data_IF_500181257499
#
_entry.id   IF_500181257499
#
_cell.length_a   1.000
_cell.length_b   1.000
_cell.length_c   1.000
_cell.angle_alpha   90.00
_cell.angle_beta   90.00
_cell.angle_gamma   90.00
#
_symmetry.space_group_name_H-M   'P 1'
#
loop_
_entity.id
_entity.type
_entity.pdbx_description
1 polymer ?
#
# COMPACT_ATOMS: atom_id res chain seq x y z
N UNK A 1 -2.28 0.81 1.51
CA UNK A 1 -2.00 1.07 2.86
C UNK A 1 -3.23 -0.02 3.56
N UNK A 2 -2.90 -0.65 4.51
CA UNK A 2 -3.67 -1.33 5.44
C UNK A 2 -3.90 -0.90 6.73
N UNK A 3 -5.17 0.00 6.71
CA UNK A 3 -5.36 0.91 7.46
C UNK A 3 -6.45 0.07 8.48
N UNK A 4 -5.80 0.04 10.23
CA UNK A 4 -6.31 -1.11 11.19
C UNK A 4 -7.80 -0.57 11.24
N UNK A 5 -8.55 -1.49 11.78
CA UNK A 5 -10.29 -1.32 11.54
C UNK A 5 -10.92 -1.16 10.51
N UNK A 6 -10.20 -0.25 9.34
CA UNK A 6 -11.10 0.05 8.37
C UNK A 6 -11.92 -1.12 7.35
N UNK A 7 -13.10 -1.32 6.92
CA UNK A 7 -13.66 -1.97 6.10
C UNK A 7 -13.14 -2.76 4.27
N UNK A 8 -12.95 -3.28 4.10
CA UNK A 8 -12.58 -4.15 2.81
C UNK A 8 -13.90 -3.19 1.91
N UNK A 9 -13.21 -2.36 0.82
CA UNK A 9 -14.11 -1.67 0.10
C UNK A 9 -14.26 -2.31 -1.18
N UNK A 10 -13.07 -2.62 -1.89
CA UNK A 10 -13.13 -2.97 -3.01
C UNK A 10 -13.13 -4.67 -2.90
N UNK A 11 -14.62 -5.12 -3.46
CA UNK A 11 -15.21 -6.72 -3.29
C UNK A 11 -15.61 -6.67 -4.75
N UNK A 12 -15.62 -7.89 -5.07
CA UNK A 12 -16.12 -9.02 -5.99
C UNK A 12 -17.27 -9.15 -5.88
N UNK A 13 -18.48 -8.59 -6.97
CA UNK A 13 -19.56 -9.36 -6.08
C UNK A 13 -19.81 -10.43 -7.96
N UNK A 14 -20.06 -11.64 -7.32
CA UNK A 14 -20.81 -12.41 -7.93
C UNK A 14 -21.98 -12.37 -8.50
N UNK A 15 -22.51 -11.89 -9.97
CA UNK A 15 -23.87 -11.52 -10.75
C UNK A 15 -24.18 -12.69 -10.76
N UNK A 16 -25.21 -13.50 -10.45
CA UNK A 16 -25.93 -14.84 -11.25
C UNK A 16 -26.06 -15.03 -12.46
N UNK A 17 -25.89 -13.83 -12.94
CA UNK A 17 -25.89 -14.14 -14.87
C UNK A 17 -25.47 -13.51 -16.08
N UNK A 18 -24.04 -13.94 -15.31
CA UNK A 18 -23.13 -13.10 -16.12
C UNK A 18 -21.59 -14.49 -16.14
N UNK A 19 -22.78 -15.46 -17.65
CA UNK A 19 -21.40 -16.65 -18.05
C UNK A 19 -20.40 -16.27 -19.00
N UNK A 20 -18.96 -15.59 -18.25
CA UNK A 20 -17.84 -15.25 -18.92
C UNK A 20 -16.67 -15.76 -18.52
N UNK A 21 -16.34 -16.59 -18.79
CA UNK A 21 -15.12 -17.70 -18.78
C UNK A 21 -13.73 -16.91 -18.10
N UNK A 22 -13.85 -16.11 -17.97
CA UNK A 22 -12.98 -15.58 -17.37
C UNK A 22 -12.83 -15.90 -15.67
N UNK A 23 -11.73 -16.36 -15.14
CA UNK A 23 -11.77 -16.44 -12.98
C UNK A 23 -12.20 -15.52 -12.85
N UNK A 24 -12.81 -15.09 -12.79
CA UNK A 24 -13.59 -13.84 -11.51
C UNK A 24 -12.81 -14.31 -10.34
N UNK A 25 -11.88 -13.69 -9.85
CA UNK A 25 -10.88 -13.31 -8.96
C UNK A 25 -12.42 -12.91 -7.64
N UNK A 26 -12.33 -13.83 -6.61
CA UNK A 26 -13.32 -13.50 -6.00
C UNK A 26 -12.15 -13.12 -4.57
N UNK A 27 -12.50 -11.57 -4.49
CA UNK A 27 -11.35 -11.41 -3.07
C UNK A 27 -12.38 -10.09 -2.79
N UNK A 28 -11.61 -9.19 -1.23
CA UNK A 28 -12.11 -8.71 -0.51
C UNK A 28 -10.99 -7.85 -0.24
N UNK A 29 -10.59 -6.63 -0.23
CA UNK A 29 -9.19 -5.64 0.62
C UNK A 29 -10.01 -3.75 0.38
N UNK A 30 -8.73 -3.41 1.08
CA UNK A 30 -8.77 -1.81 1.32
C UNK A 30 -8.41 -1.41 -0.26
N UNK A 31 -8.50 0.20 -0.11
CA UNK A 31 -8.71 0.94 -0.80
C UNK A 31 -7.14 0.56 -1.48
N UNK A 32 -7.10 0.04 -3.33
CA UNK A 32 -5.60 0.40 -3.53
C UNK A 32 -5.49 2.38 -4.28
N UNK A 33 -4.12 2.47 -4.15
CA UNK A 33 -4.05 4.11 -4.55
C UNK A 33 -3.13 3.87 -5.92
N UNK A 34 -3.41 4.36 -6.65
CA UNK A 34 -2.14 4.83 -7.79
C UNK A 34 -1.38 5.90 -7.38
N UNK A 35 -0.04 5.29 -7.85
CA UNK A 35 0.86 6.80 -7.29
C UNK A 35 1.64 7.33 -8.79
N UNK A 36 2.12 8.13 -8.79
CA UNK A 36 3.01 8.51 -10.04
C UNK A 36 4.00 9.50 -9.86
N UNK A 37 5.06 9.40 -10.63
CA UNK A 37 6.30 10.42 -10.57
C UNK A 37 5.83 11.92 -9.63
N UNK A 38 6.40 12.41 -8.47
CA UNK A 38 6.38 13.63 -7.70
C UNK A 38 5.00 13.20 -6.96
N UNK A 39 4.53 12.11 -6.69
CA UNK A 39 3.86 12.26 -5.16
C UNK A 39 4.59 11.77 -4.01
N UNK A 40 3.96 12.87 -3.32
CA UNK A 40 4.72 12.40 -1.71
C UNK A 40 3.57 11.98 -1.16
N UNK A 41 3.80 10.90 -0.54
CA UNK A 41 3.09 9.76 0.20
C UNK A 41 3.08 9.85 1.59
N UNK A 42 2.30 10.25 2.73
CA UNK A 42 2.16 10.21 4.15
C UNK A 42 1.93 8.47 3.91
N UNK A 43 3.17 8.03 5.40
CA UNK A 43 2.45 6.78 6.39
C UNK A 43 2.75 7.01 7.85
N UNK A 44 1.52 6.62 7.54
CA UNK A 44 1.38 6.81 9.83
C UNK A 44 2.60 5.68 10.30
N UNK A 45 2.87 5.87 11.75
CA UNK A 45 4.08 5.16 12.27
C UNK A 45 2.80 3.18 12.51
N UNK A 46 3.15 2.40 12.42
CA UNK A 46 2.71 1.00 12.51
C UNK A 46 1.48 1.08 11.40
N UNK A 47 1.37 1.93 10.51
CA UNK A 47 0.27 1.11 9.02
C UNK A 47 1.02 0.58 7.98
N UNK A 48 0.85 -0.71 7.91
CA UNK A 48 1.38 -1.61 6.90
C UNK A 48 0.95 -1.36 5.31
N UNK A 49 2.15 -0.88 4.67
CA UNK A 49 2.19 -0.86 2.94
C UNK A 49 2.80 -1.68 2.48
N UNK A 50 2.63 -1.84 1.34
CA UNK A 50 3.20 -2.04 0.30
C UNK A 50 3.26 -1.48 -1.09
N UNK A 51 3.71 -1.75 -2.15
CA UNK A 51 3.77 -0.67 -3.54
C UNK A 51 4.34 -2.00 -4.78
N UNK A 52 3.68 -1.98 -5.23
CA UNK A 52 3.81 -2.15 -6.67
C UNK A 52 4.11 -1.81 -7.94
N UNK A 53 5.26 -2.23 -8.73
CA UNK A 53 5.30 -1.36 -10.03
C UNK A 53 4.71 -1.80 -11.10
N UNK A 54 4.07 -1.43 -11.68
CA UNK A 54 3.02 -1.79 -12.58
C UNK A 54 3.67 -1.50 -14.26
N UNK A 55 4.17 -0.69 -13.69
CA UNK A 55 4.91 0.24 -15.42
C UNK A 55 6.49 -0.65 -15.57
N UNK A 56 6.30 0.13 -16.74
CA UNK A 56 7.80 -0.93 -17.82
C UNK A 56 8.74 0.08 -17.30
N UNK A 57 9.11 0.56 -16.61
CA UNK A 57 10.27 1.78 -16.16
C UNK A 57 10.61 1.06 -14.78
N UNK A 58 11.38 1.06 -14.17
CA UNK A 58 12.06 1.08 -12.44
C UNK A 58 11.09 2.45 -12.16
N UNK A 59 10.74 1.77 -10.93
CA UNK A 59 9.96 3.15 -9.66
C UNK A 59 11.71 3.22 -8.64
N UNK A 60 11.62 4.72 -8.79
CA UNK A 60 12.47 4.68 -7.63
C UNK A 60 11.83 5.96 -6.82
N UNK A 61 11.71 5.74 -5.34
CA UNK A 61 11.65 6.24 -4.63
C UNK A 61 12.34 7.12 -3.46
N UNK A 62 12.40 7.83 -2.91
CA UNK A 62 13.22 8.25 -1.52
C UNK A 62 12.03 8.37 -0.35
N UNK A 63 13.03 7.37 0.61
CA UNK A 63 12.25 7.52 1.81
C UNK A 63 12.46 8.40 2.79
N UNK A 64 11.93 9.44 3.72
CA UNK A 64 11.74 9.87 4.85
C UNK A 64 11.39 9.27 5.93
N UNK A 65 12.06 9.07 6.73
CA UNK A 65 11.61 8.60 8.41
C UNK A 65 11.90 9.26 9.51
N UNK A 66 11.08 9.96 10.05
CA UNK A 66 11.21 10.92 10.98
C UNK A 66 11.53 10.14 12.78
N UNK A 67 12.53 9.75 13.27
CA UNK A 67 12.32 8.94 14.29
C UNK A 67 12.26 9.80 15.48
N UNK A 68 12.09 11.03 15.20
CA UNK A 68 11.82 12.37 15.85
C UNK A 68 11.19 12.33 16.48
N UNK A 69 9.74 11.75 15.75
CA UNK A 69 7.94 12.15 15.91
C UNK A 69 7.28 11.61 17.12
N UNK A 70 6.85 12.49 17.80
CA UNK A 70 6.13 12.03 19.08
C UNK A 70 4.99 10.77 18.52
N UNK A 71 4.89 10.12 17.70
CA UNK A 71 4.45 8.81 17.77
C UNK A 71 5.14 7.43 17.80
N UNK A 72 6.64 7.95 17.54
CA UNK A 72 7.59 6.91 18.11
C UNK A 72 8.08 7.29 19.53
N UNK A 73 7.36 5.96 20.30
CA UNK A 73 6.95 5.77 21.82
C UNK A 73 8.81 4.80 22.15
N UNK A 74 9.47 4.38 21.25
CA UNK A 74 10.64 3.68 21.68
C UNK A 74 11.87 4.23 21.97
N UNK A 75 12.44 4.44 21.05
CA UNK A 75 13.35 4.92 20.86
C UNK A 75 14.39 6.01 19.23
N UNK A 76 15.05 6.56 19.42
CA UNK A 76 15.50 7.45 17.99
C UNK A 76 16.27 6.39 16.87
N UNK A 77 15.76 5.23 17.05
CA UNK A 77 16.14 4.03 16.12
C UNK A 77 15.25 3.56 15.06
N UNK A 78 15.49 3.42 13.76
CA UNK A 78 14.53 3.44 12.57
C UNK A 78 14.34 1.55 12.87
N UNK A 79 13.00 1.49 13.04
CA UNK A 79 12.75 -0.33 12.74
C UNK A 79 12.06 -0.38 11.73
N UNK A 80 11.75 -1.22 10.96
CA UNK A 80 11.26 -1.73 9.55
C UNK A 80 10.48 -3.44 10.19
N UNK A 81 9.16 -3.32 10.19
CA UNK A 81 8.97 -4.44 10.64
C UNK A 81 7.80 -5.43 9.58
N UNK A 82 8.56 -6.20 8.71
CA UNK A 82 8.14 -6.88 7.53
C UNK A 82 7.02 -7.67 7.83
N UNK A 83 5.67 -8.10 7.43
CA UNK A 83 5.20 -8.71 7.37
C UNK A 83 5.37 -10.12 6.47
N UNK A 84 6.56 -10.01 4.91
CA UNK A 84 7.01 -10.76 4.70
C UNK A 84 7.86 -10.51 4.15
N UNK A 85 8.96 -11.43 3.53
CA UNK A 85 10.17 -11.39 3.33
C UNK A 85 11.19 -11.47 4.07
N UNK A 86 12.59 -11.15 3.81
CA UNK A 86 13.86 -10.96 4.70
C UNK A 86 15.09 -10.30 3.87
N UNK A 87 15.28 -9.22 4.92
CA UNK A 87 16.42 -8.01 4.13
C UNK A 87 17.21 -8.98 3.53
N UNK A 88 17.90 -8.93 2.04
CA UNK A 88 19.57 -9.94 1.52
C UNK A 88 20.12 -8.98 2.50
N UNK A 89 21.33 -9.01 1.96
CA UNK A 89 22.61 -8.64 2.67
C UNK A 89 23.11 -7.45 1.95
N UNK A 90 22.97 -6.76 0.97
CA UNK A 90 23.09 -5.70 0.46
C UNK A 90 21.91 -4.39 1.01
N UNK A 91 20.61 -5.31 1.01
CA UNK A 91 19.82 -4.40 1.30
C UNK A 91 19.96 -4.41 2.85
N UNK A 92 20.56 -5.29 3.52
CA UNK A 92 20.80 -5.10 5.17
C UNK A 92 22.07 -4.15 5.17
N UNK A 93 22.59 -2.92 4.41
CA UNK A 93 23.41 -2.45 4.13
C UNK A 93 22.54 -0.63 4.55
N UNK A 94 22.00 -1.15 3.31
CA UNK A 94 20.67 0.33 3.61
C UNK A 94 20.10 0.61 4.07
N UNK A 95 19.04 -0.71 5.25
CA UNK A 95 18.66 -0.53 5.88
C UNK A 95 19.11 -0.62 7.53
N UNK A 96 20.58 -0.86 7.39
CA UNK A 96 21.35 -1.26 8.89
C UNK A 96 22.08 0.27 9.33
N UNK A 97 21.10 0.88 10.63
CA UNK A 97 21.23 1.69 11.42
C UNK A 97 22.14 1.07 12.41
N UNK A 98 23.20 1.41 12.80
CA UNK A 98 24.00 0.68 13.79
C UNK A 98 23.64 0.32 15.19
N UNK A 99 22.24 -0.26 15.36
CA UNK A 99 22.02 -1.14 16.46
C UNK A 99 21.84 -2.03 16.78
N UNK A 100 22.67 -3.54 17.11
CA UNK A 100 22.14 -4.23 18.18
C UNK A 100 21.08 -4.87 17.74
N UNK A 101 20.57 -5.25 16.61
CA UNK A 101 19.54 -6.26 16.47
C UNK A 101 20.09 -7.17 15.48
N UNK A 102 21.26 -7.75 15.63
CA UNK A 102 21.75 -9.15 15.19
C UNK A 102 20.49 -10.28 15.20
N UNK A 103 19.42 -9.84 15.50
CA UNK A 103 18.35 -11.08 15.10
C UNK A 103 18.33 -11.32 14.32
N UNK A 104 18.47 -12.55 13.53
CA UNK A 104 18.23 -13.11 11.83
C UNK A 104 16.77 -12.20 11.57
N UNK A 105 17.11 -10.79 10.49
CA UNK A 105 16.28 -9.57 9.62
C UNK A 105 15.35 -10.92 9.30
N UNK A 106 14.44 -11.26 10.19
CA UNK A 106 13.35 -12.10 9.33
C UNK A 106 12.23 -11.27 9.68
N UNK A 107 10.60 -11.51 9.31
CA UNK A 107 9.39 -11.62 8.88
C UNK A 107 9.11 -11.56 10.66
N UNK A 108 7.82 -10.90 10.92
CA UNK A 108 7.50 -10.56 12.25
C UNK A 108 6.92 -12.05 13.09
N UNK A 109 6.24 -12.60 11.61
CA UNK A 109 6.13 -14.28 11.75
C UNK A 109 6.83 -15.23 12.25
N UNK A 110 8.20 -15.03 12.03
CA UNK A 110 9.68 -15.99 12.40
C UNK A 110 9.29 -15.65 14.02
N UNK A 111 9.38 -14.77 14.35
CA UNK A 111 9.36 -15.09 16.08
C UNK A 111 8.27 -16.03 16.78
N UNK A 112 7.51 -16.37 16.12
CA UNK A 112 6.45 -17.12 16.56
C UNK A 112 6.50 -18.89 16.36
N UNK A 113 5.94 -19.22 17.04
CA UNK A 113 6.02 -21.09 17.50
C UNK A 113 5.18 -21.36 16.08
N UNK A 114 5.48 -22.21 14.99
CA UNK A 114 4.12 -22.26 13.80
C UNK A 114 3.32 -22.83 14.37
N UNK A 115 2.88 -23.49 15.19
CA UNK A 115 1.45 -24.29 15.88
C UNK A 115 0.72 -23.38 16.48
N UNK A 116 1.23 -22.21 17.12
CA UNK A 116 0.33 -21.29 18.01
C UNK A 116 0.03 -20.10 16.83
N UNK A 117 0.67 -20.22 16.23
CA UNK A 117 0.41 -19.22 14.56
C UNK A 117 -0.72 -19.71 14.10
N UNK A 118 -0.24 -21.12 13.63
CA UNK A 118 -1.48 -21.74 13.06
C UNK A 118 -2.88 -21.85 13.51
N UNK A 119 -2.82 -21.68 15.13
CA UNK A 119 -4.29 -21.69 15.83
C UNK A 119 -4.58 -20.44 15.48
N UNK A 120 -4.18 -19.33 15.84
CA UNK A 120 -4.32 -17.90 15.72
C UNK A 120 -4.87 -17.40 14.27
N UNK A 121 -4.29 -17.98 13.27
CA UNK A 121 -4.72 -17.59 12.23
C UNK A 121 -5.89 -18.28 11.68
N UNK A 122 -5.99 -19.42 12.52
CA UNK A 122 -7.29 -20.65 11.95
C UNK A 122 -6.55 -21.39 10.35
N UNK A 123 -5.09 -21.52 9.92
CA UNK A 123 -4.61 -22.04 8.93
C UNK A 123 -3.83 -23.42 9.59
N UNK A 124 -3.28 -24.26 8.31
CA UNK A 124 -2.53 -24.98 8.59
C UNK A 124 -1.25 -24.70 8.88
N UNK A 125 -0.54 -25.56 10.22
CA UNK A 125 1.36 -25.36 10.68
C UNK A 125 1.76 -25.23 8.84
N UNK A 126 1.07 -26.27 8.03
CA UNK A 126 2.45 -25.78 6.93
C UNK A 126 2.38 -24.44 6.32
N UNK A 127 1.43 -24.41 6.24
CA UNK A 127 1.06 -22.63 5.73
C UNK A 127 1.14 -21.58 6.76
N UNK A 128 0.91 -21.94 7.99
CA UNK A 128 2.00 -20.72 9.10
C UNK A 128 3.95 -20.92 8.84
N UNK A 129 4.23 -22.11 8.50
CA UNK A 129 5.69 -22.25 8.20
C UNK A 129 6.13 -21.40 6.93
N UNK A 130 4.87 -21.07 6.02
CA UNK A 130 4.96 -20.60 5.38
C UNK A 130 5.31 -19.05 5.25
N UNK A 131 4.21 -18.61 5.89
CA UNK A 131 4.33 -17.43 6.01
C UNK A 131 5.46 -16.77 6.86
N UNK A 132 6.14 -17.48 7.72
CA UNK A 132 7.34 -17.20 8.28
C UNK A 132 8.59 -17.43 7.17
N UNK A 133 8.65 -17.74 5.93
CA UNK A 133 9.75 -17.65 5.02
C UNK A 133 11.16 -17.92 4.98
N UNK A 134 11.16 -18.88 5.89
CA UNK A 134 12.73 -18.88 6.86
C UNK A 134 13.55 -19.58 5.68
N UNK A 135 13.24 -20.12 4.97
CA UNK A 135 14.11 -20.26 3.31
C UNK A 135 13.84 -19.73 2.37
N UNK A 136 12.98 -18.64 2.15
CA UNK A 136 12.71 -17.71 0.88
C UNK A 136 14.49 -17.23 0.83
N UNK A 137 14.75 -16.80 -0.23
CA UNK A 137 16.06 -15.68 -0.62
C UNK A 137 15.68 -14.95 -1.59
N UNK A 138 14.35 -14.72 -1.99
CA UNK A 138 14.08 -13.81 -2.89
C UNK A 138 14.09 -12.03 -2.31
N UNK A 139 14.04 -11.65 -1.23
CA UNK A 139 14.09 -10.73 -0.67
C UNK A 139 12.93 -9.89 -0.47
N UNK A 140 13.16 -8.82 -0.14
CA UNK A 140 11.98 -7.79 0.58
C UNK A 140 11.21 -7.53 -0.63
N UNK A 141 11.76 -7.21 -2.16
CA UNK A 141 11.14 -6.73 -3.36
C UNK A 141 11.48 -7.76 -3.90
N UNK A 142 10.47 -8.52 -4.68
CA UNK A 142 10.53 -9.72 -5.59
C UNK A 142 9.41 -9.38 -6.46
N UNK A 143 9.93 -10.09 -7.82
CA UNK A 143 9.28 -9.92 -9.08
C UNK A 143 7.95 -11.16 -8.72
N UNK A 144 6.64 -10.44 -9.41
CA UNK A 144 5.41 -11.20 -9.54
C UNK A 144 5.49 -11.13 -11.23
N UNK A 145 5.67 -12.57 -11.63
CA UNK A 145 5.97 -13.12 -13.24
C UNK A 145 5.04 -12.98 -13.98
N UNK A 146 3.69 -12.86 -13.45
CA UNK A 146 2.44 -12.82 -14.26
C UNK A 146 1.29 -11.71 -14.12
N UNK A 147 2.28 -10.26 -13.03
CA UNK A 147 1.69 -9.19 -13.14
C UNK A 147 0.81 -9.51 -11.66
N UNK A 148 0.62 -8.66 -10.79
CA UNK A 148 -0.46 -8.73 -9.42
C UNK A 148 -1.17 -8.59 -10.16
N UNK A 149 -2.61 -9.97 -9.59
CA UNK A 149 -4.24 -9.98 -9.90
C UNK A 149 -4.72 -9.24 -8.16
N UNK A 150 -5.36 -7.86 -8.25
CA UNK A 150 -5.92 -7.18 -7.50
C UNK A 150 -6.92 -6.82 -7.83
N UNK A 151 -8.61 -6.45 -7.51
CA UNK A 151 -9.42 -5.67 -7.42
C UNK A 151 -8.84 -4.32 -7.61
N UNK A 152 -8.76 -3.77 -8.79
CA UNK A 152 -8.53 -1.96 -8.81
C UNK A 152 -9.42 -1.72 -10.38
N UNK A 153 -9.94 -0.11 -9.94
CA UNK A 153 -10.92 0.43 -10.68
C UNK A 153 -10.88 0.16 -12.08
N UNK A 154 -9.63 0.93 -12.36
CA UNK A 154 -8.87 0.60 -13.91
C UNK A 154 -9.27 -0.62 -14.79
N UNK A 155 -9.07 -1.71 -13.94
CA UNK A 155 -9.05 -3.03 -14.52
C UNK A 155 -10.57 -3.29 -14.97
N UNK A 156 -11.52 -2.04 -14.77
CA UNK A 156 -13.05 -2.25 -15.20
C UNK A 156 -13.17 -1.28 -16.50
N UNK A 157 -11.90 -0.36 -16.83
CA UNK A 157 -11.77 0.74 -18.06
C UNK A 157 -11.48 0.96 -18.78
N UNK A 158 -11.06 -0.74 -19.78
CA UNK A 158 -10.18 -0.21 -20.72
C UNK A 158 -11.08 -0.34 -21.92
N UNK A 159 -12.65 -0.28 -21.78
CA UNK A 159 -13.10 0.21 -23.07
C UNK A 159 -13.83 1.74 -23.19
N UNK A 160 -13.21 2.54 -22.40
CA UNK A 160 -13.97 4.10 -22.49
C UNK A 160 -12.43 5.01 -22.20
N UNK A 161 -11.46 5.00 -23.20
CA UNK A 161 -10.47 6.08 -23.52
C UNK A 161 -10.78 6.43 -25.17
N UNK A 162 -11.61 7.31 -25.50
CA UNK A 162 -11.27 8.27 -26.45
C UNK A 162 -12.06 9.49 -26.27
N UNK A 163 -11.93 10.64 -25.94
CA UNK A 163 -12.86 12.08 -25.49
C UNK A 163 -13.65 11.98 -24.57
N UNK A 164 -13.11 13.15 -23.81
CA UNK A 164 -13.73 14.00 -22.35
C UNK A 164 -12.97 13.84 -21.49
N UNK A 165 -12.67 14.78 -20.87
CA UNK A 165 -12.89 15.46 -20.37
C UNK A 165 -11.92 16.62 -19.45
N UNK A 166 -11.36 17.71 -20.01
CA UNK A 166 -11.07 18.99 -19.07
C UNK A 166 -12.40 19.06 -18.10
N UNK A 167 -12.27 19.56 -17.14
CA UNK A 167 -13.98 19.62 -16.42
C UNK A 167 -14.43 18.62 -15.57
N UNK A 168 -13.89 18.66 -14.19
CA UNK A 168 -14.83 17.91 -13.44
C UNK A 168 -14.31 18.16 -11.40
N UNK A 169 -14.16 19.12 -11.62
CA UNK A 169 -14.43 19.85 -10.26
C UNK A 169 -15.73 19.41 -9.72
N UNK A 170 -16.20 18.36 -9.41
CA UNK A 170 -17.57 18.09 -8.67
C UNK A 170 -17.83 16.97 -7.80
N UNK A 171 -18.04 16.81 -7.10
CA UNK A 171 -18.30 15.93 -5.70
C UNK A 171 -18.53 14.53 -6.21
N UNK A 172 -17.42 13.11 -5.89
CA UNK A 172 -17.67 12.39 -5.69
C UNK A 172 -19.40 11.65 -5.34
N UNK A 173 -20.18 11.55 -6.23
CA UNK A 173 -21.63 10.81 -6.18
C UNK A 173 -21.34 9.41 -6.03
N UNK A 174 -21.06 8.83 -4.96
CA UNK A 174 -21.40 7.20 -4.86
C UNK A 174 -22.57 6.96 -4.78
N UNK A 175 -23.66 6.60 -5.57
CA UNK A 175 -24.49 6.20 -6.15
C UNK A 175 -24.40 4.59 -6.57
N UNK A 176 -23.87 4.12 -5.56
CA UNK A 176 -23.81 2.73 -5.48
C UNK A 176 -24.62 1.95 -3.99
N UNK A 177 -25.68 1.15 -3.82
CA UNK A 177 -26.81 1.20 -3.14
C UNK A 177 -25.82 -0.56 -2.21
N UNK A 178 -25.30 -0.40 -1.06
CA UNK A 178 -25.08 -1.40 -0.56
C UNK A 178 -23.57 -1.66 -0.10
N UNK A 179 -23.46 -1.14 1.34
CA UNK A 179 -23.99 -1.55 2.46
C UNK A 179 -24.53 -0.51 3.67
N UNK A 180 -25.61 -0.16 3.94
CA UNK A 180 -26.26 1.07 5.23
C UNK A 180 -26.03 0.15 6.26
N UNK A 181 -25.03 0.20 6.89
CA UNK A 181 -25.15 0.40 8.36
C UNK A 181 -23.60 -0.20 9.06
N UNK A 182 -22.80 1.46 9.33
CA UNK A 182 -21.75 1.86 10.15
C UNK A 182 -21.46 3.37 10.14
N UNK A 183 -22.02 4.31 10.96
CA UNK A 183 -21.02 5.64 11.43
C UNK A 183 -20.14 6.11 10.06
N UNK A 184 -20.91 7.30 10.05
CA UNK A 184 -20.18 8.05 8.69
C UNK A 184 -19.04 8.63 9.44
N UNK A 185 -18.13 8.32 10.40
CA UNK A 185 -16.81 8.62 10.86
C UNK A 185 -15.49 7.66 10.40
N UNK A 186 -15.88 6.43 10.43
CA UNK A 186 -15.65 5.25 9.66
C UNK A 186 -15.07 5.59 8.28
N UNK A 187 -16.16 6.00 7.47
CA UNK A 187 -15.72 5.90 6.23
C UNK A 187 -15.38 7.57 6.14
N UNK A 188 -14.77 8.34 7.04
CA UNK A 188 -14.09 9.54 6.32
C UNK A 188 -12.53 9.34 6.85
N UNK A 189 -12.68 8.70 8.00
CA UNK A 189 -11.39 7.69 8.83
C UNK A 189 -10.54 6.91 7.62
N UNK A 190 -11.18 6.49 7.02
CA UNK A 190 -10.88 5.23 6.12
C UNK A 190 -10.41 6.11 4.80
N UNK A 191 -11.05 6.82 4.99
CA UNK A 191 -10.52 7.43 3.40
C UNK A 191 -9.79 8.97 3.16
N UNK A 192 -8.84 8.78 3.65
CA UNK A 192 -7.89 10.05 4.30
C UNK A 192 -6.90 10.02 3.52
N UNK A 193 -6.83 11.41 2.80
CA UNK A 193 -6.04 11.65 1.40
C UNK A 193 -4.59 11.57 1.58
N UNK A 194 -3.98 10.36 1.93
CA UNK A 194 -2.21 10.59 2.30
C UNK A 194 -1.38 11.04 1.24
N UNK A 195 -1.63 11.12 0.09
CA UNK A 195 -1.07 11.57 -0.82
C UNK A 195 -1.07 12.78 -2.14
N UNK A 196 0.17 13.54 -1.92
CA UNK A 196 0.07 14.89 -2.78
C UNK A 196 0.80 14.79 -3.94
N UNK A 197 0.27 14.83 -5.15
CA UNK A 197 1.32 15.37 -6.33
C UNK A 197 2.22 16.55 -6.05
N UNK A 198 3.45 17.22 -6.06
CA UNK A 198 4.21 17.96 -5.89
C UNK A 198 4.84 18.60 -7.00
N UNK A 199 4.74 18.02 -8.26
CA UNK A 199 5.29 17.75 -9.54
C UNK A 199 4.10 18.68 -10.42
N UNK A 200 3.18 18.77 -10.37
CA UNK A 200 2.11 19.00 -11.24
C UNK A 200 2.18 20.61 -11.30
N UNK A 201 2.80 21.58 -12.49
CA UNK A 201 3.05 22.63 -12.42
C UNK A 201 1.84 23.92 -12.30
N UNK A 202 0.70 23.03 -12.68
CA UNK A 202 -0.60 23.85 -12.34
C UNK A 202 -1.30 23.38 -11.01
N UNK A 203 -0.56 22.97 -10.60
CA UNK A 203 -0.72 23.52 -8.84
C UNK A 203 0.53 24.25 -8.25
N UNK A 204 1.14 24.45 -8.73
CA UNK A 204 2.23 25.82 -7.92
C UNK A 204 2.03 26.90 -6.94
N UNK A 205 2.03 26.84 -5.77
CA UNK A 205 2.18 27.77 -5.07
C UNK A 205 3.00 29.33 -4.96
N UNK A 206 4.12 29.01 -5.61
CA UNK A 206 4.51 30.39 -6.22
C UNK A 206 5.12 30.04 -7.27
N UNK A 207 5.32 30.98 -8.04
CA UNK A 207 5.81 30.54 -9.75
C UNK A 207 6.75 31.87 -10.17
N UNK A 208 7.74 32.13 -10.48
CA UNK A 208 8.45 33.15 -11.14
C UNK A 208 8.72 32.61 -12.36
N UNK A 209 8.39 32.97 -13.93
CA UNK A 209 8.44 32.10 -15.24
C UNK A 209 10.21 32.50 -15.31
N UNK A 210 10.96 33.43 -14.79
CA UNK A 210 12.37 33.16 -14.78
C UNK A 210 12.95 32.72 -13.67
N UNK A 211 12.56 32.34 -12.85
CA UNK A 211 13.05 31.90 -11.28
C UNK A 211 12.67 30.54 -10.91
N UNK A 212 11.74 29.65 -11.74
CA UNK A 212 11.16 28.24 -11.05
C UNK A 212 9.87 28.43 -10.41
N UNK A 213 9.33 27.53 -9.81
CA UNK A 213 8.41 27.31 -8.90
C UNK A 213 8.52 26.18 -7.70
N UNK A 214 7.65 26.86 -6.90
CA UNK A 214 7.51 26.05 -5.50
C UNK A 214 6.35 25.28 -5.36
N UNK A 215 6.06 24.16 -4.85
CA UNK A 215 4.94 23.41 -4.37
C UNK A 215 5.11 23.24 -3.25
N UNK A 216 4.21 23.58 -1.95
CA UNK A 216 4.37 22.83 -0.57
C UNK A 216 3.38 21.54 -0.43
N UNK A 217 3.45 20.69 -0.03
CA UNK A 217 2.81 20.00 0.94
C UNK A 217 2.69 19.85 2.09
N UNK A 218 1.69 20.23 2.76
CA UNK A 218 1.72 20.46 4.14
C UNK A 218 0.19 20.13 4.94
N UNK A 219 -0.17 20.50 6.10
CA UNK A 219 -1.17 20.80 6.88
C UNK A 219 -2.42 21.55 6.53
#
# INVERSE_FOLDING_TARGET
MALPSCPETFQSVQSAFEQSSTQKLSDEHQQLHKFRQGDVIAVPAGVAHWLYNNGDSPMVAFLVIDFGNNANQLDPIPREFFLAGKPTSWQQEQYSYQAEQQSDNQNIFAGFNPDLLGEALGVSRQTAMRLQELNDQRGVIIRVAQGLQALHPSFQTEQVQEEQSQEQQQQPTWSGRGCAQNNGLDEIMCAFKLSKNINNAQSTDIFNPRGGRITRANS
#
